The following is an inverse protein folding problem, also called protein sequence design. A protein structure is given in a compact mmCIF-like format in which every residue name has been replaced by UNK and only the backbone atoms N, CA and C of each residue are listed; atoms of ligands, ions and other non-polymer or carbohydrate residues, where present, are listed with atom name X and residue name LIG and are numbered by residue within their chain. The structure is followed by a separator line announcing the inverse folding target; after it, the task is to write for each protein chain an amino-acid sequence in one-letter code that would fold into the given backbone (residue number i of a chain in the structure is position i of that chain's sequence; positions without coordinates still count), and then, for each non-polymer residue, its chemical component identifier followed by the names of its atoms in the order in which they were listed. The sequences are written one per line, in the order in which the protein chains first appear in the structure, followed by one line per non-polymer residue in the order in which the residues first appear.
data_IF_601733190862
#
_entry.id   IF_601733190862
#
_cell.length_a   1.000
_cell.length_b   1.000
_cell.length_c   1.000
_cell.angle_alpha   90.00
_cell.angle_beta   90.00
_cell.angle_gamma   90.00
#
_symmetry.space_group_name_H-M   'P 1'
#
loop_
_entity.id
_entity.type
_entity.pdbx_description
1 polymer ?
2 non-polymer ?
3 water ?
#
# COMPACT_ATOMS: atom_id res chain seq x y z
N UNK A 1 -4.00 -24.75 24.54
CA UNK A 1 -3.96 -24.91 23.06
C UNK A 1 -4.17 -23.56 22.39
N UNK A 2 -3.38 -23.28 21.36
CA UNK A 2 -3.49 -22.03 20.63
C UNK A 2 -3.87 -22.30 19.19
N UNK A 3 -4.55 -21.34 18.57
CA UNK A 3 -4.94 -21.46 17.18
C UNK A 3 -4.07 -20.45 16.44
N UNK A 4 -3.40 -20.92 15.39
CA UNK A 4 -2.51 -20.06 14.62
C UNK A 4 -3.11 -19.78 13.25
N UNK A 5 -3.16 -18.49 12.90
CA UNK A 5 -3.66 -18.06 11.59
C UNK A 5 -2.46 -17.57 10.81
N UNK A 6 -2.23 -18.16 9.63
CA UNK A 6 -1.11 -17.78 8.78
C UNK A 6 -1.65 -17.12 7.52
N UNK A 7 -1.22 -15.87 7.29
CA UNK A 7 -1.63 -15.10 6.12
C UNK A 7 -0.48 -15.00 5.13
N UNK A 8 -0.62 -15.70 4.00
CA UNK A 8 0.40 -15.67 2.95
C UNK A 8 -0.01 -14.60 1.93
N UNK A 9 0.97 -13.86 1.39
CA UNK A 9 0.63 -12.79 0.44
C UNK A 9 1.51 -12.67 -0.80
N UNK A 10 2.58 -13.46 -0.86
CA UNK A 10 3.47 -13.42 -2.03
C UNK A 10 2.76 -13.81 -3.33
N UNK A 11 3.19 -13.21 -4.43
CA UNK A 11 2.62 -13.55 -5.74
C UNK A 11 3.56 -14.48 -6.49
N UNK A 12 4.59 -14.99 -5.80
CA UNK A 12 5.57 -15.86 -6.44
C UNK A 12 5.37 -17.36 -6.23
N UNK A 13 4.24 -17.75 -5.66
CA UNK A 13 3.94 -19.15 -5.44
C UNK A 13 5.09 -19.92 -4.77
N UNK A 14 5.48 -21.04 -5.38
CA UNK A 14 6.55 -21.87 -4.83
C UNK A 14 7.91 -21.21 -4.71
N UNK A 15 8.11 -20.10 -5.41
CA UNK A 15 9.39 -19.38 -5.36
C UNK A 15 9.38 -18.29 -4.30
N UNK A 16 8.27 -18.18 -3.57
CA UNK A 16 8.15 -17.16 -2.53
C UNK A 16 9.15 -17.26 -1.39
N UNK A 17 9.86 -16.17 -1.13
CA UNK A 17 10.82 -16.13 -0.04
C UNK A 17 10.04 -16.06 1.28
N UNK A 18 9.07 -15.16 1.35
CA UNK A 18 8.29 -15.04 2.58
C UNK A 18 7.46 -16.31 2.79
N UNK A 19 7.07 -16.94 1.68
CA UNK A 19 6.30 -18.17 1.76
C UNK A 19 7.12 -19.27 2.38
N UNK A 20 8.40 -19.31 2.01
CA UNK A 20 9.31 -20.32 2.54
C UNK A 20 9.54 -20.07 4.03
N UNK A 21 9.52 -18.80 4.43
CA UNK A 21 9.69 -18.46 5.84
C UNK A 21 8.44 -18.84 6.62
N UNK A 22 7.27 -18.65 6.04
CA UNK A 22 6.06 -19.02 6.75
C UNK A 22 5.97 -20.54 6.87
N UNK A 23 6.48 -21.26 5.87
CA UNK A 23 6.47 -22.72 5.94
C UNK A 23 7.35 -23.19 7.10
N UNK A 24 8.51 -22.55 7.27
CA UNK A 24 9.41 -22.89 8.36
C UNK A 24 8.74 -22.57 9.69
N UNK A 25 8.09 -21.41 9.77
CA UNK A 25 7.40 -21.03 11.00
C UNK A 25 6.39 -22.11 11.36
N UNK A 26 5.59 -22.53 10.39
CA UNK A 26 4.58 -23.56 10.58
C UNK A 26 5.23 -24.86 11.03
N UNK A 27 6.30 -25.24 10.33
CA UNK A 27 7.02 -26.47 10.65
C UNK A 27 7.48 -26.45 12.11
N UNK A 28 8.07 -25.33 12.52
CA UNK A 28 8.58 -25.20 13.88
C UNK A 28 7.48 -25.10 14.92
N UNK A 29 6.40 -24.40 14.61
CA UNK A 29 5.31 -24.28 15.58
C UNK A 29 4.70 -25.66 15.83
N UNK A 30 4.54 -26.44 14.76
CA UNK A 30 3.99 -27.79 14.86
C UNK A 30 4.88 -28.69 15.73
N UNK A 31 6.19 -28.43 15.71
CA UNK A 31 7.15 -29.19 16.51
C UNK A 31 7.06 -28.89 18.00
N UNK A 32 7.00 -27.60 18.32
CA UNK A 32 6.95 -27.14 19.71
C UNK A 32 5.58 -27.20 20.36
N UNK A 33 4.53 -27.08 19.56
CA UNK A 33 3.17 -27.11 20.09
C UNK A 33 2.39 -28.10 19.24
N UNK A 34 2.61 -29.38 19.51
CA UNK A 34 2.00 -30.47 18.76
C UNK A 34 0.47 -30.56 18.75
N UNK A 35 -0.20 -29.82 19.65
CA UNK A 35 -1.66 -29.86 19.71
C UNK A 35 -2.31 -28.63 19.08
N UNK A 36 -1.52 -27.62 18.76
CA UNK A 36 -2.07 -26.40 18.17
C UNK A 36 -2.56 -26.61 16.75
N UNK A 37 -3.64 -25.90 16.43
CA UNK A 37 -4.24 -25.99 15.11
C UNK A 37 -3.75 -24.82 14.26
N UNK A 38 -3.42 -25.12 13.01
CA UNK A 38 -2.94 -24.11 12.09
C UNK A 38 -3.96 -23.87 10.96
N UNK A 39 -4.27 -22.61 10.70
CA UNK A 39 -5.19 -22.21 9.64
C UNK A 39 -4.37 -21.34 8.69
N UNK A 40 -4.41 -21.65 7.39
CA UNK A 40 -3.66 -20.87 6.42
C UNK A 40 -4.57 -20.25 5.35
N UNK A 41 -4.44 -18.93 5.16
CA UNK A 41 -5.21 -18.26 4.13
C UNK A 41 -4.19 -17.65 3.17
N UNK A 42 -4.15 -18.16 1.95
CA UNK A 42 -3.24 -17.67 0.93
C UNK A 42 -3.97 -16.57 0.17
N UNK A 43 -3.57 -15.32 0.44
CA UNK A 43 -4.22 -14.16 -0.16
C UNK A 43 -3.92 -13.96 -1.64
N UNK A 44 -3.04 -14.77 -2.20
CA UNK A 44 -2.72 -14.70 -3.62
C UNK A 44 -3.58 -15.77 -4.30
N UNK A 45 -3.62 -16.95 -3.71
CA UNK A 45 -4.41 -18.06 -4.25
C UNK A 45 -5.91 -17.79 -4.10
N UNK A 46 -6.30 -17.16 -3.01
CA UNK A 46 -7.68 -16.84 -2.72
C UNK A 46 -7.70 -15.33 -2.50
N UNK A 47 -7.61 -14.56 -3.58
CA UNK A 47 -7.59 -13.09 -3.51
C UNK A 47 -8.81 -12.37 -2.94
N UNK A 48 -8.55 -11.30 -2.21
CA UNK A 48 -9.56 -10.44 -1.62
C UNK A 48 -9.68 -9.28 -2.63
N UNK A 49 -10.90 -8.80 -2.90
CA UNK A 49 -11.06 -7.70 -3.86
C UNK A 49 -10.51 -6.34 -3.43
N UNK A 50 -10.28 -5.49 -4.43
CA UNK A 50 -9.78 -4.15 -4.19
C UNK A 50 -10.89 -3.32 -3.57
N UNK A 51 -10.53 -2.47 -2.61
CA UNK A 51 -11.52 -1.62 -1.98
C UNK A 51 -11.81 -0.45 -2.92
N UNK A 52 -12.98 -0.47 -3.55
CA UNK A 52 -13.35 0.62 -4.45
C UNK A 52 -14.55 1.37 -3.89
N UNK A 53 -15.06 2.32 -4.66
CA UNK A 53 -16.19 3.12 -4.20
C UNK A 53 -17.39 2.30 -3.79
N UNK A 54 -17.72 1.29 -4.59
CA UNK A 54 -18.87 0.43 -4.28
C UNK A 54 -18.66 -0.40 -3.02
N UNK A 55 -17.49 -1.03 -2.92
CA UNK A 55 -17.24 -1.86 -1.75
C UNK A 55 -17.16 -1.10 -0.44
N UNK A 56 -16.53 0.08 -0.44
CA UNK A 56 -16.43 0.84 0.80
C UNK A 56 -17.85 1.19 1.29
N UNK A 57 -18.77 1.30 0.35
CA UNK A 57 -20.14 1.59 0.71
C UNK A 57 -20.75 0.43 1.47
N UNK A 58 -20.34 -0.78 1.10
CA UNK A 58 -20.82 -2.01 1.73
C UNK A 58 -20.57 -2.01 3.24
N UNK A 59 -19.53 -1.30 3.66
CA UNK A 59 -19.19 -1.24 5.08
C UNK A 59 -19.62 0.13 5.65
N UNK A 60 -20.92 0.40 5.55
CA UNK A 60 -21.55 1.64 6.01
C UNK A 60 -21.31 2.80 5.06
N UNK A 63 -31.62 0.82 6.45
CA UNK A 63 -30.41 1.33 5.81
C UNK A 63 -30.51 1.16 4.29
N UNK A 64 -29.66 1.86 3.55
CA UNK A 64 -29.68 1.76 2.09
C UNK A 64 -29.43 0.31 1.69
N UNK A 65 -30.18 -0.20 0.70
CA UNK A 65 -29.98 -1.59 0.28
C UNK A 65 -28.62 -1.79 -0.40
N UNK A 66 -28.03 -2.97 -0.20
CA UNK A 66 -26.73 -3.25 -0.79
C UNK A 66 -26.86 -3.93 -2.14
N UNK A 67 -25.91 -3.63 -3.03
CA UNK A 67 -25.89 -4.24 -4.35
C UNK A 67 -25.38 -5.65 -4.14
N UNK A 68 -25.53 -6.53 -5.15
CA UNK A 68 -25.05 -7.90 -4.98
C UNK A 68 -23.57 -7.95 -4.63
N UNK A 69 -22.79 -7.07 -5.26
CA UNK A 69 -21.36 -7.03 -5.03
C UNK A 69 -21.06 -6.59 -3.58
N UNK A 70 -21.81 -5.62 -3.08
CA UNK A 70 -21.61 -5.15 -1.71
C UNK A 70 -21.98 -6.24 -0.73
N UNK A 71 -23.02 -7.01 -1.05
CA UNK A 71 -23.47 -8.10 -0.19
C UNK A 71 -22.34 -9.13 -0.05
N UNK A 72 -21.75 -9.51 -1.18
CA UNK A 72 -20.66 -10.48 -1.16
C UNK A 72 -19.44 -9.94 -0.42
N UNK A 73 -19.13 -8.68 -0.65
CA UNK A 73 -17.98 -8.03 -0.01
C UNK A 73 -18.20 -7.97 1.50
N UNK A 74 -19.42 -7.68 1.93
CA UNK A 74 -19.72 -7.60 3.35
C UNK A 74 -19.59 -8.99 3.96
N UNK A 75 -20.10 -10.00 3.26
CA UNK A 75 -20.00 -11.36 3.77
C UNK A 75 -18.53 -11.76 3.89
N UNK A 76 -17.72 -11.36 2.92
CA UNK A 76 -16.30 -11.70 2.97
C UNK A 76 -15.61 -10.99 4.14
N UNK A 77 -15.92 -9.71 4.33
CA UNK A 77 -15.35 -8.94 5.42
C UNK A 77 -15.67 -9.64 6.75
N UNK A 78 -16.92 -10.04 6.92
CA UNK A 78 -17.33 -10.73 8.14
C UNK A 78 -16.51 -11.99 8.34
N UNK A 79 -16.32 -12.74 7.25
CA UNK A 79 -15.57 -13.99 7.31
C UNK A 79 -14.12 -13.76 7.73
N UNK A 80 -13.48 -12.78 7.10
CA UNK A 80 -12.09 -12.46 7.41
C UNK A 80 -11.95 -12.01 8.86
N UNK A 81 -12.84 -11.12 9.30
CA UNK A 81 -12.79 -10.62 10.67
C UNK A 81 -13.06 -11.72 11.69
N UNK A 82 -14.07 -12.55 11.44
CA UNK A 82 -14.40 -13.63 12.36
C UNK A 82 -13.20 -14.56 12.48
N UNK A 83 -12.56 -14.83 11.35
CA UNK A 83 -11.38 -15.70 11.31
C UNK A 83 -10.23 -15.10 12.13
N UNK A 84 -9.97 -13.81 11.92
CA UNK A 84 -8.90 -13.12 12.63
C UNK A 84 -9.14 -13.16 14.14
N UNK A 85 -10.37 -12.85 14.55
CA UNK A 85 -10.70 -12.85 15.97
C UNK A 85 -10.68 -14.25 16.59
N UNK A 86 -10.92 -15.26 15.78
CA UNK A 86 -10.96 -16.64 16.25
C UNK A 86 -9.60 -17.28 16.50
N UNK A 87 -8.52 -16.64 16.05
CA UNK A 87 -7.17 -17.19 16.26
C UNK A 87 -6.37 -16.42 17.30
N UNK A 88 -5.36 -17.07 17.87
CA UNK A 88 -4.53 -16.48 18.93
C UNK A 88 -3.20 -15.90 18.47
N UNK A 89 -2.58 -16.59 17.52
CA UNK A 89 -1.29 -16.19 16.98
C UNK A 89 -1.52 -15.89 15.51
N UNK A 90 -1.17 -14.68 15.11
CA UNK A 90 -1.37 -14.24 13.73
C UNK A 90 -0.04 -14.05 13.03
N UNK A 91 0.24 -14.91 12.05
CA UNK A 91 1.48 -14.87 11.28
C UNK A 91 1.18 -14.20 9.96
N UNK A 92 1.90 -13.13 9.67
CA UNK A 92 1.67 -12.35 8.45
C UNK A 92 2.91 -12.25 7.56
N UNK A 93 2.81 -12.76 6.33
CA UNK A 93 3.90 -12.67 5.37
C UNK A 93 3.79 -11.27 4.76
N UNK A 94 4.83 -10.47 4.90
CA UNK A 94 4.79 -9.12 4.36
C UNK A 94 6.07 -8.73 3.62
N UNK A 95 6.31 -9.34 2.44
CA UNK A 95 7.52 -8.99 1.69
C UNK A 95 7.39 -7.57 1.15
N UNK A 96 8.52 -6.99 0.75
CA UNK A 96 8.52 -5.62 0.22
C UNK A 96 8.39 -5.63 -1.31
N UNK A 97 7.31 -5.03 -1.81
CA UNK A 97 7.05 -4.91 -3.25
C UNK A 97 6.99 -3.40 -3.55
N UNK A 98 8.01 -2.90 -4.23
CA UNK A 98 8.06 -1.48 -4.57
C UNK A 98 7.90 -0.57 -3.35
N UNK A 99 8.61 -0.92 -2.27
CA UNK A 99 8.60 -0.16 -1.01
C UNK A 99 7.30 -0.22 -0.21
N UNK A 100 6.36 -1.05 -0.64
CA UNK A 100 5.07 -1.19 0.05
C UNK A 100 4.88 -2.69 0.31
N UNK A 101 3.74 -3.06 0.87
CA UNK A 101 3.44 -4.47 1.10
C UNK A 101 2.70 -4.97 -0.15
N UNK A 102 2.52 -6.29 -0.28
CA UNK A 102 1.80 -6.76 -1.49
C UNK A 102 0.35 -6.26 -1.47
N UNK A 103 -0.18 -5.95 -2.63
CA UNK A 103 -1.57 -5.50 -2.72
C UNK A 103 -2.48 -6.60 -2.18
N UNK A 104 -2.08 -7.86 -2.34
CA UNK A 104 -2.86 -8.99 -1.85
C UNK A 104 -3.14 -8.85 -0.34
N UNK A 105 -2.14 -8.40 0.41
CA UNK A 105 -2.30 -8.22 1.85
C UNK A 105 -3.04 -6.92 2.16
N UNK A 106 -2.76 -5.89 1.38
CA UNK A 106 -3.41 -4.59 1.56
C UNK A 106 -4.93 -4.72 1.43
N UNK A 107 -5.39 -5.49 0.44
CA UNK A 107 -6.83 -5.68 0.23
C UNK A 107 -7.47 -6.33 1.46
N UNK A 108 -6.74 -7.27 2.06
CA UNK A 108 -7.19 -7.95 3.27
C UNK A 108 -7.37 -6.91 4.38
N UNK A 109 -6.36 -6.06 4.57
CA UNK A 109 -6.42 -5.00 5.59
C UNK A 109 -7.61 -4.08 5.35
N UNK A 110 -7.85 -3.70 4.10
CA UNK A 110 -8.96 -2.81 3.79
C UNK A 110 -10.34 -3.41 4.08
N UNK A 111 -10.42 -4.74 4.19
CA UNK A 111 -11.70 -5.38 4.51
C UNK A 111 -11.83 -5.73 5.99
N UNK A 112 -10.72 -5.72 6.73
CA UNK A 112 -10.83 -6.04 8.14
C UNK A 112 -10.90 -4.80 9.03
N UNK A 113 -10.50 -3.64 8.50
CA UNK A 113 -10.54 -2.40 9.28
C UNK A 113 -11.96 -1.86 9.17
N UNK A 114 -12.77 -2.09 10.20
CA UNK A 114 -14.17 -1.65 10.21
C UNK A 114 -14.58 -1.05 11.53
N UNK A 115 -15.09 0.18 11.45
CA UNK A 115 -15.54 0.90 12.63
C UNK A 115 -16.62 0.13 13.38
N UNK A 116 -16.46 0.02 14.69
CA UNK A 116 -17.43 -0.68 15.50
C UNK A 116 -17.21 -2.19 15.56
N UNK A 117 -16.34 -2.71 14.71
CA UNK A 117 -16.10 -4.15 14.69
C UNK A 117 -14.65 -4.53 15.03
N UNK A 118 -13.66 -3.86 14.45
CA UNK A 118 -12.28 -4.16 14.76
C UNK A 118 -11.62 -3.02 15.54
N UNK A 119 -12.35 -1.91 15.67
CA UNK A 119 -11.89 -0.77 16.44
C UNK A 119 -13.11 0.08 16.78
N UNK A 120 -12.98 0.94 17.79
CA UNK A 120 -14.07 1.81 18.20
C UNK A 120 -13.50 3.01 18.94
N UNK A 121 -14.36 3.95 19.29
CA UNK A 121 -13.95 5.14 20.02
C UNK A 121 -14.61 5.13 21.38
N UNK A 122 -13.81 5.37 22.41
CA UNK A 122 -14.31 5.40 23.79
C UNK A 122 -13.87 6.69 24.46
N UNK A 123 -14.11 6.81 25.76
CA UNK A 123 -13.69 8.01 26.48
C UNK A 123 -12.17 8.10 26.49
N UNK A 124 -11.51 7.01 26.10
CA UNK A 124 -10.05 6.98 26.05
C UNK A 124 -9.51 7.17 24.63
N UNK A 125 -10.41 7.38 23.67
CA UNK A 125 -9.98 7.57 22.30
C UNK A 125 -10.20 6.31 21.48
N UNK A 126 -9.50 6.18 20.34
CA UNK A 126 -9.64 5.00 19.48
C UNK A 126 -9.09 3.78 20.20
N UNK A 127 -9.78 2.66 20.06
CA UNK A 127 -9.37 1.43 20.73
C UNK A 127 -9.61 0.22 19.83
N UNK A 128 -8.59 -0.61 19.67
CA UNK A 128 -8.72 -1.79 18.83
C UNK A 128 -9.59 -2.85 19.47
N UNK A 129 -10.34 -3.59 18.66
CA UNK A 129 -11.22 -4.64 19.18
C UNK A 129 -10.71 -6.06 18.93
N UNK A 130 -9.57 -6.19 18.27
CA UNK A 130 -8.97 -7.50 18.03
C UNK A 130 -7.92 -7.59 19.13
N UNK A 131 -8.34 -8.11 20.27
CA UNK A 131 -7.48 -8.18 21.45
C UNK A 131 -6.90 -9.53 21.81
N UNK A 132 -5.89 -9.50 22.68
CA UNK A 132 -5.25 -10.71 23.15
C UNK A 132 -4.50 -11.51 22.11
N UNK A 133 -4.08 -10.86 21.02
CA UNK A 133 -3.36 -11.56 19.97
C UNK A 133 -1.85 -11.38 20.05
N UNK A 134 -1.14 -12.34 19.46
CA UNK A 134 0.32 -12.31 19.33
C UNK A 134 0.50 -12.33 17.81
N UNK A 135 1.17 -11.34 17.26
CA UNK A 135 1.39 -11.30 15.82
C UNK A 135 2.86 -11.44 15.48
N UNK A 136 3.12 -12.07 14.34
CA UNK A 136 4.48 -12.27 13.87
C UNK A 136 4.55 -11.88 12.39
N UNK A 137 5.34 -10.86 12.09
CA UNK A 137 5.49 -10.41 10.72
C UNK A 137 6.77 -11.01 10.15
N UNK A 138 6.63 -11.69 9.01
CA UNK A 138 7.76 -12.30 8.32
C UNK A 138 7.93 -11.47 7.04
N UNK A 139 8.98 -10.66 7.00
CA UNK A 139 9.20 -9.79 5.86
C UNK A 139 10.53 -9.98 5.13
N UNK A 140 10.43 -10.41 3.88
CA UNK A 140 11.61 -10.63 3.05
C UNK A 140 11.79 -9.45 2.08
N UNK A 141 13.05 -9.13 1.79
CA UNK A 141 13.38 -8.04 0.88
C UNK A 141 14.55 -8.43 -0.01
N UNK A 142 14.53 -7.95 -1.25
CA UNK A 142 15.62 -8.24 -2.15
C UNK A 142 16.84 -7.46 -1.69
N UNK A 143 16.62 -6.21 -1.31
CA UNK A 143 17.69 -5.34 -0.83
C UNK A 143 17.77 -5.36 0.69
N UNK A 144 18.46 -4.37 1.26
CA UNK A 144 18.64 -4.26 2.70
C UNK A 144 18.10 -2.90 3.15
N UNK A 145 16.99 -2.93 3.89
CA UNK A 145 16.31 -1.70 4.31
C UNK A 145 16.02 -1.52 5.80
N UNK A 146 16.15 -2.58 6.58
CA UNK A 146 15.85 -2.52 8.00
C UNK A 146 16.48 -1.33 8.71
N UNK A 147 15.63 -0.59 9.43
CA UNK A 147 16.05 0.58 10.20
C UNK A 147 16.59 1.73 9.37
N UNK A 148 16.19 1.81 8.11
CA UNK A 148 16.63 2.91 7.24
C UNK A 148 15.38 3.61 6.70
N UNK A 149 15.54 4.77 6.06
CA UNK A 149 14.39 5.51 5.51
C UNK A 149 13.63 4.76 4.41
N UNK A 150 14.23 3.70 3.86
CA UNK A 150 13.54 2.98 2.78
C UNK A 150 12.63 1.86 3.27
N UNK A 151 12.57 1.65 4.58
CA UNK A 151 11.65 0.65 5.13
C UNK A 151 10.51 1.36 5.84
N UNK A 152 9.40 1.56 5.13
CA UNK A 152 8.23 2.20 5.72
C UNK A 152 7.21 1.12 6.06
N UNK A 153 7.45 -0.11 5.61
CA UNK A 153 6.48 -1.16 5.88
C UNK A 153 6.48 -1.64 7.33
N UNK A 154 7.65 -1.73 7.96
CA UNK A 154 7.69 -2.17 9.34
C UNK A 154 6.91 -1.18 10.22
N UNK A 155 7.20 0.13 10.12
CA UNK A 155 6.45 1.06 10.96
C UNK A 155 4.96 1.11 10.61
N UNK A 156 4.65 0.97 9.33
CA UNK A 156 3.26 0.97 8.87
C UNK A 156 2.50 -0.22 9.45
N UNK A 157 3.10 -1.40 9.39
CA UNK A 157 2.45 -2.59 9.92
C UNK A 157 2.20 -2.44 11.41
N UNK A 158 3.17 -1.89 12.13
CA UNK A 158 2.98 -1.71 13.57
C UNK A 158 1.81 -0.77 13.86
N UNK A 159 1.72 0.32 13.07
CA UNK A 159 0.65 1.28 13.23
C UNK A 159 -0.71 0.70 12.89
N UNK A 160 -0.82 0.02 11.75
CA UNK A 160 -2.09 -0.56 11.35
C UNK A 160 -2.57 -1.64 12.31
N UNK A 161 -1.69 -2.60 12.62
CA UNK A 161 -2.06 -3.68 13.52
C UNK A 161 -2.44 -3.14 14.90
N UNK A 162 -1.68 -2.16 15.37
CA UNK A 162 -1.97 -1.58 16.67
C UNK A 162 -3.34 -0.93 16.70
N UNK A 163 -3.71 -0.26 15.60
CA UNK A 163 -5.01 0.41 15.55
C UNK A 163 -6.16 -0.56 15.75
N UNK A 164 -6.05 -1.78 15.22
CA UNK A 164 -7.13 -2.75 15.40
C UNK A 164 -6.95 -3.56 16.68
N UNK A 165 -5.93 -3.23 17.47
CA UNK A 165 -5.72 -3.91 18.73
C UNK A 165 -4.52 -4.83 18.88
N UNK A 166 -3.87 -5.17 17.79
CA UNK A 166 -2.72 -6.06 17.84
C UNK A 166 -1.43 -5.26 18.09
N UNK A 167 -1.10 -5.13 19.36
CA UNK A 167 0.07 -4.38 19.80
C UNK A 167 1.30 -5.24 20.07
N UNK A 168 1.07 -6.54 20.29
CA UNK A 168 2.16 -7.48 20.53
C UNK A 168 2.54 -8.02 19.16
N UNK A 169 3.55 -7.39 18.55
CA UNK A 169 4.00 -7.78 17.22
C UNK A 169 5.51 -8.01 17.13
N UNK A 170 5.88 -9.21 16.70
CA UNK A 170 7.28 -9.57 16.53
C UNK A 170 7.61 -9.47 15.05
N UNK A 171 8.73 -8.84 14.72
CA UNK A 171 9.14 -8.69 13.33
C UNK A 171 10.35 -9.58 13.02
N UNK A 172 10.26 -10.32 11.91
CA UNK A 172 11.36 -11.17 11.45
C UNK A 172 11.69 -10.71 10.03
N UNK A 173 12.96 -10.42 9.78
CA UNK A 173 13.41 -9.94 8.47
C UNK A 173 14.38 -10.90 7.78
N UNK A 174 14.28 -10.94 6.46
CA UNK A 174 15.18 -11.74 5.63
C UNK A 174 15.51 -10.77 4.49
N UNK A 175 16.65 -10.10 4.61
CA UNK A 175 17.07 -9.11 3.62
C UNK A 175 18.24 -9.51 2.75
N UNK A 176 18.41 -8.80 1.63
CA UNK A 176 19.51 -9.07 0.73
C UNK A 176 19.33 -10.29 -0.15
N UNK A 177 18.10 -10.76 -0.28
CA UNK A 177 17.80 -11.94 -1.08
C UNK A 177 18.30 -11.79 -2.53
N UNK A 178 18.28 -10.56 -3.03
CA UNK A 178 18.71 -10.29 -4.39
C UNK A 178 20.22 -10.33 -4.59
N UNK A 179 20.97 -10.59 -3.52
CA UNK A 179 22.42 -10.61 -3.66
C UNK A 179 23.04 -11.97 -3.89
N UNK A 180 22.23 -12.92 -4.36
CA UNK A 180 22.74 -14.24 -4.65
C UNK A 180 22.35 -15.32 -3.66
N UNK A 181 22.52 -16.59 -4.03
CA UNK A 181 22.19 -17.74 -3.18
C UNK A 181 22.95 -17.79 -1.86
N UNK A 182 24.22 -17.41 -1.87
CA UNK A 182 25.00 -17.43 -0.63
C UNK A 182 24.45 -16.45 0.40
N UNK A 183 24.29 -15.18 0.01
CA UNK A 183 23.75 -14.17 0.92
C UNK A 183 22.31 -14.52 1.36
N UNK A 184 21.49 -14.96 0.42
CA UNK A 184 20.11 -15.33 0.71
C UNK A 184 20.04 -16.45 1.75
N UNK A 185 20.93 -17.43 1.64
CA UNK A 185 20.94 -18.56 2.56
C UNK A 185 21.24 -18.12 3.98
N UNK A 186 22.16 -17.17 4.13
CA UNK A 186 22.52 -16.68 5.45
C UNK A 186 21.36 -15.85 6.01
N UNK A 187 20.71 -15.10 5.14
CA UNK A 187 19.57 -14.28 5.56
C UNK A 187 18.46 -15.20 6.03
N UNK A 188 18.24 -16.28 5.28
CA UNK A 188 17.20 -17.25 5.64
C UNK A 188 17.57 -17.92 6.95
N UNK A 189 18.85 -18.23 7.10
CA UNK A 189 19.34 -18.87 8.32
C UNK A 189 19.09 -18.00 9.54
N UNK A 190 19.44 -16.71 9.44
CA UNK A 190 19.22 -15.80 10.57
C UNK A 190 17.73 -15.61 10.86
N UNK A 191 16.93 -15.56 9.79
CA UNK A 191 15.49 -15.39 9.96
C UNK A 191 14.91 -16.60 10.70
N UNK A 192 15.39 -17.78 10.35
CA UNK A 192 14.90 -18.99 11.00
C UNK A 192 15.27 -19.01 12.48
N UNK A 193 16.44 -18.45 12.80
CA UNK A 193 16.88 -18.41 14.19
C UNK A 193 15.96 -17.45 14.97
N UNK A 194 15.59 -16.33 14.33
CA UNK A 194 14.71 -15.36 14.97
C UNK A 194 13.35 -16.01 15.16
N UNK A 195 12.94 -16.80 14.18
CA UNK A 195 11.66 -17.51 14.24
C UNK A 195 11.67 -18.53 15.37
N UNK A 196 12.78 -19.24 15.52
CA UNK A 196 12.88 -20.23 16.59
C UNK A 196 12.63 -19.59 17.95
N UNK A 197 13.16 -18.39 18.15
CA UNK A 197 12.99 -17.66 19.40
C UNK A 197 11.54 -17.26 19.63
N UNK A 198 10.86 -16.83 18.57
CA UNK A 198 9.47 -16.44 18.70
C UNK A 198 8.62 -17.67 19.04
N UNK A 199 8.92 -18.79 18.37
CA UNK A 199 8.16 -20.02 18.61
C UNK A 199 8.38 -20.56 20.01
N UNK A 200 9.61 -20.39 20.53
CA UNK A 200 9.97 -20.87 21.86
C UNK A 200 9.48 -19.98 23.00
N UNK A 201 9.21 -18.71 22.71
CA UNK A 201 8.75 -17.79 23.74
C UNK A 201 7.50 -18.30 24.45
N UNK B 1 5.78 25.79 -23.34
CA UNK B 1 4.52 25.11 -22.89
C UNK B 1 4.83 23.84 -22.13
N UNK B 2 4.12 23.63 -21.03
CA UNK B 2 4.30 22.43 -20.23
C UNK B 2 3.07 21.55 -20.34
N UNK B 3 3.28 20.25 -20.15
CA UNK B 3 2.19 19.28 -20.17
C UNK B 3 2.06 18.85 -18.71
N UNK B 4 0.84 18.90 -18.20
CA UNK B 4 0.57 18.53 -16.82
C UNK B 4 -0.22 17.22 -16.79
N UNK B 5 0.26 16.28 -15.97
CA UNK B 5 -0.40 14.99 -15.81
C UNK B 5 -0.98 14.98 -14.41
N UNK B 6 -2.27 14.70 -14.30
CA UNK B 6 -2.95 14.66 -13.01
C UNK B 6 -3.46 13.24 -12.76
N UNK B 7 -3.03 12.64 -11.66
CA UNK B 7 -3.43 11.29 -11.31
C UNK B 7 -4.38 11.35 -10.12
N UNK B 8 -5.64 10.99 -10.34
CA UNK B 8 -6.64 10.98 -9.27
C UNK B 8 -6.78 9.54 -8.78
N UNK B 9 -6.94 9.35 -7.47
CA UNK B 9 -7.03 7.97 -6.95
C UNK B 9 -8.13 7.74 -5.93
N UNK B 10 -8.81 8.80 -5.50
CA UNK B 10 -9.89 8.67 -4.52
C UNK B 10 -11.02 7.79 -5.02
N UNK B 11 -11.64 7.04 -4.10
CA UNK B 11 -12.76 6.17 -4.46
C UNK B 11 -14.07 6.85 -4.07
N UNK B 12 -13.99 8.12 -3.66
CA UNK B 12 -15.18 8.85 -3.23
C UNK B 12 -15.84 9.73 -4.29
N UNK B 13 -15.38 9.61 -5.54
CA UNK B 13 -15.94 10.38 -6.63
C UNK B 13 -16.12 11.87 -6.30
N UNK B 14 -17.34 12.36 -6.52
CA UNK B 14 -17.64 13.76 -6.27
C UNK B 14 -17.38 14.28 -4.87
N UNK B 15 -17.35 13.37 -3.89
CA UNK B 15 -17.11 13.78 -2.51
C UNK B 15 -15.64 13.72 -2.11
N UNK B 16 -14.76 13.47 -3.08
CA UNK B 16 -13.32 13.39 -2.80
C UNK B 16 -12.66 14.71 -2.42
N UNK B 17 -12.00 14.71 -1.26
CA UNK B 17 -11.28 15.89 -0.76
C UNK B 17 -10.05 16.14 -1.62
N UNK B 18 -9.30 15.07 -1.90
CA UNK B 18 -8.09 15.18 -2.71
C UNK B 18 -8.47 15.55 -4.15
N UNK B 19 -9.63 15.07 -4.58
CA UNK B 19 -10.10 15.36 -5.92
C UNK B 19 -10.45 16.84 -6.04
N UNK B 20 -10.95 17.42 -4.96
CA UNK B 20 -11.29 18.83 -4.94
C UNK B 20 -10.01 19.66 -5.01
N UNK B 21 -8.95 19.17 -4.36
CA UNK B 21 -7.68 19.88 -4.39
C UNK B 21 -7.05 19.79 -5.78
N UNK B 22 -7.19 18.65 -6.45
CA UNK B 22 -6.61 18.52 -7.78
C UNK B 22 -7.37 19.43 -8.74
N UNK B 23 -8.67 19.56 -8.54
CA UNK B 23 -9.46 20.44 -9.39
C UNK B 23 -8.97 21.86 -9.21
N UNK B 24 -8.70 22.25 -7.96
CA UNK B 24 -8.22 23.61 -7.70
C UNK B 24 -6.88 23.82 -8.38
N UNK B 25 -6.01 22.82 -8.31
CA UNK B 25 -4.69 22.92 -8.92
C UNK B 25 -4.84 23.16 -10.42
N UNK B 26 -5.68 22.36 -11.06
CA UNK B 26 -5.92 22.47 -12.49
C UNK B 26 -6.48 23.83 -12.84
N UNK B 27 -7.46 24.29 -12.07
CA UNK B 27 -8.07 25.59 -12.28
C UNK B 27 -7.02 26.70 -12.29
N UNK B 28 -6.18 26.70 -11.25
CA UNK B 28 -5.14 27.70 -11.11
C UNK B 28 -4.06 27.59 -12.17
N UNK B 29 -3.68 26.36 -12.51
CA UNK B 29 -2.65 26.18 -13.51
C UNK B 29 -3.13 26.66 -14.88
N UNK B 30 -4.38 26.34 -15.24
CA UNK B 30 -4.94 26.74 -16.52
C UNK B 30 -5.07 28.26 -16.62
N UNK B 31 -5.31 28.89 -15.47
CA UNK B 31 -5.44 30.34 -15.43
C UNK B 31 -4.09 31.01 -15.69
N UNK B 32 -3.04 30.45 -15.09
CA UNK B 32 -1.69 30.99 -15.24
C UNK B 32 -1.06 30.65 -16.59
N UNK B 33 -1.30 29.43 -17.06
CA UNK B 33 -0.74 28.96 -18.33
C UNK B 33 -1.87 28.52 -19.25
N UNK B 34 -2.48 29.47 -19.96
CA UNK B 34 -3.60 29.15 -20.85
C UNK B 34 -3.27 28.19 -21.99
N UNK B 35 -1.99 28.05 -22.32
CA UNK B 35 -1.60 27.16 -23.41
C UNK B 35 -1.18 25.76 -22.97
N UNK B 36 -0.98 25.58 -21.67
CA UNK B 36 -0.56 24.28 -21.17
C UNK B 36 -1.61 23.20 -21.33
N UNK B 37 -1.17 22.01 -21.71
CA UNK B 37 -2.06 20.88 -21.91
C UNK B 37 -2.15 20.07 -20.63
N UNK B 38 -3.37 19.78 -20.20
CA UNK B 38 -3.59 19.02 -19.00
C UNK B 38 -4.23 17.68 -19.33
N UNK B 39 -3.63 16.61 -18.82
CA UNK B 39 -4.13 15.25 -19.03
C UNK B 39 -4.52 14.73 -17.66
N UNK B 40 -5.71 14.20 -17.56
CA UNK B 40 -6.18 13.67 -16.28
C UNK B 40 -6.45 12.17 -16.38
N UNK B 41 -5.85 11.40 -15.49
CA UNK B 41 -6.10 9.97 -15.45
C UNK B 41 -6.71 9.69 -14.09
N UNK B 42 -7.97 9.25 -14.10
CA UNK B 42 -8.68 8.92 -12.86
C UNK B 42 -8.49 7.43 -12.66
N UNK B 43 -7.65 7.06 -11.69
CA UNK B 43 -7.34 5.67 -11.39
C UNK B 43 -8.47 4.90 -10.69
N UNK B 44 -9.54 5.59 -10.33
CA UNK B 44 -10.70 4.93 -9.70
C UNK B 44 -11.72 4.69 -10.82
N UNK B 45 -11.93 5.71 -11.66
CA UNK B 45 -12.87 5.59 -12.77
C UNK B 45 -12.32 4.61 -13.80
N UNK B 46 -11.01 4.64 -13.99
CA UNK B 46 -10.36 3.74 -14.92
C UNK B 46 -9.26 3.01 -14.18
N UNK B 47 -9.63 1.98 -13.41
CA UNK B 47 -8.70 1.18 -12.62
C UNK B 47 -7.62 0.42 -13.38
N UNK B 48 -6.47 0.33 -12.72
CA UNK B 48 -5.31 -0.40 -13.21
C UNK B 48 -5.38 -1.71 -12.43
N UNK B 49 -5.11 -2.85 -13.08
CA UNK B 49 -5.18 -4.13 -12.37
C UNK B 49 -4.18 -4.34 -11.24
N UNK B 50 -4.54 -5.26 -10.34
CA UNK B 50 -3.70 -5.64 -9.22
C UNK B 50 -2.52 -6.43 -9.77
N UNK B 51 -1.32 -6.14 -9.26
CA UNK B 51 -0.15 -6.86 -9.71
C UNK B 51 -0.20 -8.26 -9.11
N UNK B 52 -0.36 -9.28 -9.95
CA UNK B 52 -0.39 -10.64 -9.43
C UNK B 52 0.69 -11.49 -10.10
N UNK B 53 0.71 -12.78 -9.80
CA UNK B 53 1.72 -13.64 -10.37
C UNK B 53 1.77 -13.62 -11.89
N UNK B 54 0.61 -13.66 -12.53
CA UNK B 54 0.55 -13.66 -13.98
C UNK B 54 1.06 -12.34 -14.58
N UNK B 55 0.69 -11.22 -13.97
CA UNK B 55 1.12 -9.92 -14.50
C UNK B 55 2.61 -9.64 -14.27
N UNK B 56 3.14 -10.00 -13.11
CA UNK B 56 4.54 -9.76 -12.86
C UNK B 56 5.38 -10.64 -13.80
N UNK B 57 4.84 -11.81 -14.13
CA UNK B 57 5.55 -12.70 -15.04
C UNK B 57 5.63 -12.06 -16.42
N UNK B 58 4.60 -11.32 -16.78
CA UNK B 58 4.55 -10.65 -18.06
C UNK B 58 5.61 -9.55 -18.16
N UNK B 59 5.85 -8.88 -17.04
CA UNK B 59 6.82 -7.81 -17.05
C UNK B 59 8.26 -8.30 -17.00
N UNK B 60 8.45 -9.59 -17.21
CA UNK B 60 9.79 -10.16 -17.22
C UNK B 60 9.79 -11.60 -17.64
N UNK B 64 8.65 -17.28 -22.96
CA UNK B 64 7.40 -17.98 -23.22
C UNK B 64 6.33 -17.02 -23.73
N UNK B 65 5.32 -17.55 -24.45
CA UNK B 65 4.25 -16.72 -24.98
C UNK B 65 3.43 -16.08 -23.87
N UNK B 66 2.89 -14.90 -24.12
CA UNK B 66 2.06 -14.22 -23.13
C UNK B 66 0.58 -14.42 -23.45
N UNK B 67 -0.23 -14.51 -22.41
CA UNK B 67 -1.66 -14.65 -22.57
C UNK B 67 -2.22 -13.29 -22.95
N UNK B 68 -3.45 -13.23 -23.47
CA UNK B 68 -4.00 -11.91 -23.83
C UNK B 68 -4.00 -11.00 -22.60
N UNK B 69 -4.34 -11.57 -21.45
CA UNK B 69 -4.39 -10.79 -20.22
C UNK B 69 -3.03 -10.18 -19.91
N UNK B 70 -1.99 -10.99 -20.02
CA UNK B 70 -0.63 -10.52 -19.76
C UNK B 70 -0.25 -9.47 -20.79
N UNK B 71 -0.59 -9.73 -22.05
CA UNK B 71 -0.27 -8.82 -23.13
C UNK B 71 -0.90 -7.45 -22.87
N UNK B 72 -2.17 -7.46 -22.47
CA UNK B 72 -2.92 -6.24 -22.19
C UNK B 72 -2.32 -5.46 -21.03
N UNK B 73 -1.91 -6.17 -20.00
CA UNK B 73 -1.33 -5.52 -18.83
C UNK B 73 0.01 -4.89 -19.20
N UNK B 74 0.78 -5.58 -20.03
CA UNK B 74 2.07 -5.08 -20.46
C UNK B 74 1.87 -3.82 -21.31
N UNK B 75 0.83 -3.85 -22.15
CA UNK B 75 0.52 -2.71 -23.01
C UNK B 75 0.10 -1.52 -22.14
N UNK B 76 -0.65 -1.81 -21.07
CA UNK B 76 -1.10 -0.75 -20.17
C UNK B 76 0.11 -0.17 -19.43
N UNK B 77 1.01 -1.04 -18.98
CA UNK B 77 2.21 -0.60 -18.30
C UNK B 77 2.99 0.35 -19.21
N UNK B 78 3.15 -0.05 -20.46
CA UNK B 78 3.86 0.78 -21.44
C UNK B 78 3.15 2.12 -21.59
N UNK B 79 1.82 2.10 -21.69
CA UNK B 79 1.05 3.31 -21.84
C UNK B 79 1.26 4.26 -20.65
N UNK B 80 1.13 3.72 -19.45
CA UNK B 80 1.30 4.51 -18.24
C UNK B 80 2.69 5.12 -18.15
N UNK B 81 3.71 4.31 -18.43
CA UNK B 81 5.10 4.78 -18.38
C UNK B 81 5.35 5.85 -19.45
N UNK B 82 4.89 5.60 -20.67
CA UNK B 82 5.08 6.58 -21.76
C UNK B 82 4.40 7.90 -21.42
N UNK B 83 3.21 7.80 -20.83
CA UNK B 83 2.43 8.97 -20.42
C UNK B 83 3.19 9.77 -19.37
N UNK B 84 3.69 9.08 -18.35
CA UNK B 84 4.44 9.74 -17.28
C UNK B 84 5.69 10.46 -17.83
N UNK B 85 6.46 9.78 -18.67
CA UNK B 85 7.66 10.37 -19.24
C UNK B 85 7.36 11.51 -20.20
N UNK B 86 6.17 11.51 -20.79
CA UNK B 86 5.76 12.53 -21.74
C UNK B 86 5.28 13.84 -21.11
N UNK B 87 5.01 13.85 -19.81
CA UNK B 87 4.54 15.07 -19.15
C UNK B 87 5.63 15.72 -18.29
N UNK B 88 5.47 17.02 -18.05
CA UNK B 88 6.45 17.79 -17.30
C UNK B 88 6.14 17.98 -15.84
N UNK B 89 4.87 18.18 -15.53
CA UNK B 89 4.40 18.41 -14.17
C UNK B 89 3.47 17.26 -13.82
N UNK B 90 3.80 16.55 -12.75
CA UNK B 90 3.01 15.40 -12.32
C UNK B 90 2.30 15.71 -11.01
N UNK B 91 0.98 15.74 -11.04
CA UNK B 91 0.17 16.01 -9.85
C UNK B 91 -0.45 14.69 -9.40
N UNK B 92 -0.14 14.28 -8.17
CA UNK B 92 -0.63 13.02 -7.66
C UNK B 92 -1.52 13.15 -6.42
N UNK B 93 -2.76 12.67 -6.53
CA UNK B 93 -3.68 12.70 -5.39
C UNK B 93 -3.37 11.45 -4.60
N UNK B 94 -3.02 11.62 -3.33
CA UNK B 94 -2.69 10.47 -2.51
C UNK B 94 -3.26 10.57 -1.10
N UNK B 95 -4.58 10.37 -0.96
CA UNK B 95 -5.17 10.45 0.38
C UNK B 95 -4.75 9.23 1.20
N UNK B 96 -4.99 9.27 2.51
CA UNK B 96 -4.62 8.16 3.40
C UNK B 96 -5.81 7.26 3.69
N UNK B 97 -5.69 5.99 3.29
CA UNK B 97 -6.72 4.98 3.53
C UNK B 97 -6.08 3.91 4.39
N UNK B 98 -6.55 3.77 5.63
CA UNK B 98 -6.01 2.77 6.54
C UNK B 98 -4.48 2.85 6.63
N UNK B 99 -3.96 4.07 6.77
CA UNK B 99 -2.54 4.36 6.91
C UNK B 99 -1.69 4.08 5.67
N UNK B 100 -2.33 3.81 4.54
CA UNK B 100 -1.60 3.54 3.29
C UNK B 100 -2.22 4.43 2.22
N UNK B 101 -1.72 4.34 0.99
CA UNK B 101 -2.28 5.12 -0.09
C UNK B 101 -3.42 4.28 -0.67
N UNK B 102 -4.25 4.87 -1.56
CA UNK B 102 -5.34 4.07 -2.13
C UNK B 102 -4.76 2.96 -3.02
N UNK B 103 -5.40 1.80 -3.02
CA UNK B 103 -4.92 0.71 -3.85
C UNK B 103 -4.96 1.14 -5.32
N UNK B 104 -5.86 2.07 -5.65
CA UNK B 104 -5.99 2.57 -7.02
C UNK B 104 -4.67 3.17 -7.50
N UNK B 105 -3.98 3.87 -6.59
CA UNK B 105 -2.70 4.49 -6.91
C UNK B 105 -1.56 3.46 -6.83
N UNK B 106 -1.63 2.57 -5.83
CA UNK B 106 -0.61 1.54 -5.65
C UNK B 106 -0.50 0.66 -6.91
N UNK B 107 -1.63 0.28 -7.49
CA UNK B 107 -1.62 -0.55 -8.70
C UNK B 107 -0.88 0.17 -9.83
N UNK B 108 -1.09 1.48 -9.93
CA UNK B 108 -0.43 2.31 -10.93
C UNK B 108 1.08 2.24 -10.70
N UNK B 109 1.53 2.44 -9.46
CA UNK B 109 2.95 2.35 -9.14
C UNK B 109 3.53 0.98 -9.49
N UNK B 110 2.78 -0.08 -9.16
CA UNK B 110 3.27 -1.42 -9.43
C UNK B 110 3.46 -1.70 -10.93
N UNK B 111 2.75 -0.96 -11.79
CA UNK B 111 2.92 -1.17 -13.22
C UNK B 111 3.95 -0.25 -13.87
N UNK B 112 4.31 0.84 -13.20
CA UNK B 112 5.29 1.75 -13.78
C UNK B 112 6.72 1.50 -13.31
N UNK B 113 6.88 0.79 -12.20
CA UNK B 113 8.22 0.50 -11.68
C UNK B 113 8.79 -0.71 -12.39
N UNK B 114 9.55 -0.47 -13.46
CA UNK B 114 10.12 -1.57 -14.23
C UNK B 114 11.59 -1.38 -14.52
N UNK B 115 12.35 -2.43 -14.22
CA UNK B 115 13.79 -2.44 -14.43
C UNK B 115 14.14 -2.16 -15.89
N UNK B 116 15.06 -1.23 -16.09
CA UNK B 116 15.50 -0.88 -17.43
C UNK B 116 14.62 0.13 -18.13
N UNK B 117 13.43 0.37 -17.58
CA UNK B 117 12.49 1.31 -18.18
C UNK B 117 12.32 2.60 -17.35
N UNK B 118 12.02 2.47 -16.07
CA UNK B 118 11.86 3.66 -15.23
C UNK B 118 12.99 3.80 -14.22
N UNK B 119 13.89 2.81 -14.20
CA UNK B 119 15.06 2.85 -13.34
C UNK B 119 16.07 1.85 -13.86
N UNK B 120 17.34 2.06 -13.55
CA UNK B 120 18.38 1.15 -14.00
C UNK B 120 19.55 1.20 -13.03
N UNK B 121 20.53 0.34 -13.26
CA UNK B 121 21.73 0.29 -12.42
C UNK B 121 22.93 0.63 -13.28
N UNK B 122 23.77 1.52 -12.80
CA UNK B 122 24.97 1.91 -13.54
C UNK B 122 26.20 1.74 -12.64
N UNK B 123 27.34 2.21 -13.11
CA UNK B 123 28.57 2.13 -12.34
C UNK B 123 28.38 2.87 -11.01
N UNK B 124 27.45 3.84 -11.01
CA UNK B 124 27.16 4.66 -9.85
C UNK B 124 26.04 4.07 -8.99
N UNK B 125 25.45 2.97 -9.44
CA UNK B 125 24.37 2.35 -8.69
C UNK B 125 23.01 2.61 -9.31
N UNK B 126 21.91 2.42 -8.55
CA UNK B 126 20.55 2.64 -9.05
C UNK B 126 20.29 4.08 -9.50
N UNK B 127 19.67 4.23 -10.65
CA UNK B 127 19.38 5.55 -11.22
C UNK B 127 17.99 5.60 -11.83
N UNK B 128 17.18 6.57 -11.40
CA UNK B 128 15.83 6.71 -11.94
C UNK B 128 15.88 7.20 -13.37
N UNK B 129 14.94 6.73 -14.20
CA UNK B 129 14.92 7.12 -15.61
C UNK B 129 13.82 8.10 -15.99
N UNK B 130 12.98 8.48 -15.03
CA UNK B 130 11.91 9.45 -15.30
C UNK B 130 12.51 10.73 -14.75
N UNK B 131 13.18 11.45 -15.64
CA UNK B 131 13.89 12.66 -15.25
C UNK B 131 13.26 13.99 -15.62
N UNK B 132 13.77 15.03 -14.96
CA UNK B 132 13.32 16.39 -15.20
C UNK B 132 11.90 16.75 -14.83
N UNK B 133 11.24 15.91 -14.04
CA UNK B 133 9.85 16.18 -13.67
C UNK B 133 9.69 17.04 -12.43
N UNK B 134 8.56 17.72 -12.36
CA UNK B 134 8.23 18.55 -11.22
C UNK B 134 6.95 17.87 -10.71
N UNK B 135 6.99 17.33 -9.50
CA UNK B 135 5.82 16.63 -8.96
C UNK B 135 5.20 17.33 -7.77
N UNK B 136 3.89 17.13 -7.63
CA UNK B 136 3.11 17.71 -6.55
C UNK B 136 2.21 16.61 -6.01
N UNK B 137 2.35 16.33 -4.71
CA UNK B 137 1.52 15.32 -4.07
C UNK B 137 0.47 16.06 -3.25
N UNK B 138 -0.80 15.73 -3.49
CA UNK B 138 -1.91 16.33 -2.76
C UNK B 138 -2.50 15.22 -1.89
N UNK B 139 -2.26 15.29 -0.58
CA UNK B 139 -2.71 14.25 0.33
C UNK B 139 -3.68 14.74 1.40
N UNK B 140 -4.89 14.19 1.37
CA UNK B 140 -5.94 14.53 2.32
C UNK B 140 -6.10 13.40 3.33
N UNK B 141 -6.37 13.79 4.58
CA UNK B 141 -6.55 12.80 5.66
C UNK B 141 -7.69 13.25 6.58
N UNK B 142 -8.46 12.28 7.07
CA UNK B 142 -9.56 12.60 7.96
C UNK B 142 -9.04 13.11 9.29
N UNK B 143 -7.97 12.50 9.77
CA UNK B 143 -7.36 12.92 11.02
C UNK B 143 -6.13 13.76 10.77
N UNK B 144 -5.31 13.92 11.79
CA UNK B 144 -4.08 14.71 11.68
C UNK B 144 -2.87 13.80 11.90
N UNK B 145 -2.10 13.57 10.84
CA UNK B 145 -0.96 12.67 10.89
C UNK B 145 0.38 13.28 10.53
N UNK B 146 0.33 14.37 9.77
CA UNK B 146 1.54 15.04 9.32
C UNK B 146 2.51 15.23 10.49
N UNK B 147 3.77 14.85 10.26
CA UNK B 147 4.82 14.97 11.28
C UNK B 147 4.61 14.13 12.54
N UNK B 148 3.83 13.05 12.42
CA UNK B 148 3.61 12.14 13.54
C UNK B 148 4.05 10.75 13.05
N UNK B 149 4.25 9.80 13.98
CA UNK B 149 4.67 8.47 13.55
C UNK B 149 3.64 7.72 12.70
N UNK B 150 2.43 8.27 12.60
CA UNK B 150 1.40 7.59 11.81
C UNK B 150 1.33 7.96 10.34
N UNK B 151 2.18 8.89 9.90
CA UNK B 151 2.19 9.26 8.48
C UNK B 151 3.39 8.60 7.82
N UNK B 152 3.14 7.46 7.21
CA UNK B 152 4.20 6.73 6.52
C UNK B 152 4.04 6.88 5.02
N UNK B 153 2.91 7.44 4.58
CA UNK B 153 2.72 7.60 3.15
C UNK B 153 3.58 8.71 2.53
N UNK B 154 3.72 9.85 3.22
CA UNK B 154 4.57 10.90 2.66
C UNK B 154 6.00 10.36 2.48
N UNK B 155 6.59 9.74 3.53
CA UNK B 155 7.95 9.20 3.39
C UNK B 155 8.03 8.17 2.27
N UNK B 156 7.03 7.29 2.21
CA UNK B 156 6.98 6.24 1.18
C UNK B 156 6.88 6.83 -0.23
N UNK B 157 6.03 7.83 -0.41
CA UNK B 157 5.88 8.45 -1.72
C UNK B 157 7.20 9.09 -2.16
N UNK B 158 7.90 9.71 -1.22
CA UNK B 158 9.18 10.34 -1.54
C UNK B 158 10.18 9.29 -2.01
N UNK B 159 10.24 8.17 -1.29
CA UNK B 159 11.16 7.09 -1.62
C UNK B 159 10.82 6.42 -2.95
N UNK B 160 9.55 6.09 -3.16
CA UNK B 160 9.17 5.46 -4.41
C UNK B 160 9.41 6.38 -5.60
N UNK B 161 8.89 7.60 -5.52
CA UNK B 161 9.07 8.55 -6.61
C UNK B 161 10.54 8.82 -6.88
N UNK B 162 11.32 8.96 -5.81
CA UNK B 162 12.74 9.20 -5.98
C UNK B 162 13.43 8.07 -6.71
N UNK B 163 13.03 6.83 -6.41
CA UNK B 163 13.64 5.67 -7.04
C UNK B 163 13.52 5.68 -8.56
N UNK B 164 12.38 6.15 -9.07
CA UNK B 164 12.22 6.17 -10.53
C UNK B 164 12.71 7.49 -11.13
N UNK B 165 13.29 8.36 -10.30
CA UNK B 165 13.86 9.60 -10.80
C UNK B 165 13.17 10.90 -10.47
N UNK B 166 11.99 10.83 -9.87
CA UNK B 166 11.25 12.05 -9.53
C UNK B 166 11.64 12.50 -8.12
N UNK B 167 12.60 13.40 -8.07
CA UNK B 167 13.12 13.92 -6.81
C UNK B 167 12.59 15.31 -6.44
N UNK B 168 12.07 16.03 -7.42
CA UNK B 168 11.51 17.35 -7.18
C UNK B 168 10.03 17.13 -6.85
N UNK B 169 9.76 16.92 -5.56
CA UNK B 169 8.40 16.64 -5.13
C UNK B 169 7.91 17.60 -4.05
N UNK B 170 6.81 18.30 -4.35
CA UNK B 170 6.20 19.24 -3.43
C UNK B 170 5.03 18.51 -2.74
N UNK B 171 5.03 18.49 -1.42
CA UNK B 171 3.95 17.84 -0.67
C UNK B 171 2.96 18.86 -0.12
N UNK B 172 1.68 18.65 -0.43
CA UNK B 172 0.62 19.51 0.06
C UNK B 172 -0.29 18.62 0.89
N UNK B 173 -0.65 19.09 2.09
CA UNK B 173 -1.50 18.32 2.99
C UNK B 173 -2.80 19.04 3.34
N UNK B 174 -3.85 18.26 3.55
CA UNK B 174 -5.16 18.76 3.97
C UNK B 174 -5.61 17.73 5.02
N UNK B 175 -5.39 18.05 6.29
CA UNK B 175 -5.73 17.13 7.38
C UNK B 175 -6.83 17.63 8.31
N UNK B 176 -7.33 16.72 9.14
CA UNK B 176 -8.37 17.08 10.09
C UNK B 176 -9.72 17.21 9.41
N UNK B 177 -9.81 16.68 8.19
CA UNK B 177 -11.04 16.73 7.40
C UNK B 177 -12.23 16.18 8.18
N UNK B 178 -12.00 15.12 8.95
CA UNK B 178 -13.07 14.49 9.72
C UNK B 178 -13.39 15.17 11.06
N UNK B 179 -12.76 16.32 11.32
CA UNK B 179 -12.98 17.00 12.57
C UNK B 179 -13.92 18.20 12.51
N UNK B 180 -14.86 18.17 11.56
CA UNK B 180 -15.82 19.26 11.44
C UNK B 180 -15.60 20.19 10.27
N UNK B 181 -16.65 20.89 9.84
CA UNK B 181 -16.59 21.83 8.71
C UNK B 181 -15.59 22.96 8.92
N UNK B 182 -15.40 23.38 10.17
CA UNK B 182 -14.47 24.46 10.45
C UNK B 182 -13.04 24.05 10.22
N UNK B 183 -12.62 22.96 10.88
CA UNK B 183 -11.27 22.45 10.74
C UNK B 183 -10.98 22.09 9.28
N UNK B 184 -11.95 21.42 8.66
CA UNK B 184 -11.83 21.02 7.26
C UNK B 184 -11.64 22.24 6.36
N UNK B 185 -12.48 23.25 6.55
CA UNK B 185 -12.43 24.48 5.76
C UNK B 185 -11.06 25.16 5.84
N UNK B 186 -10.50 25.20 7.04
CA UNK B 186 -9.20 25.81 7.24
C UNK B 186 -8.09 24.96 6.62
N UNK B 187 -8.29 23.65 6.59
CA UNK B 187 -7.33 22.72 6.02
C UNK B 187 -7.26 22.94 4.51
N UNK B 188 -8.42 23.07 3.89
CA UNK B 188 -8.50 23.29 2.45
C UNK B 188 -7.91 24.66 2.07
N UNK B 189 -8.14 25.66 2.90
CA UNK B 189 -7.63 27.00 2.64
C UNK B 189 -6.10 27.05 2.67
N UNK B 190 -5.50 26.36 3.65
CA UNK B 190 -4.05 26.34 3.75
C UNK B 190 -3.45 25.49 2.63
N UNK B 191 -4.18 24.47 2.21
CA UNK B 191 -3.71 23.60 1.12
C UNK B 191 -3.76 24.39 -0.18
N UNK B 192 -4.83 25.17 -0.35
CA UNK B 192 -4.98 25.98 -1.56
C UNK B 192 -3.88 27.04 -1.63
N UNK B 193 -3.52 27.58 -0.47
CA UNK B 193 -2.45 28.57 -0.39
C UNK B 193 -1.15 27.89 -0.78
N UNK B 194 -0.97 26.64 -0.35
CA UNK B 194 0.22 25.88 -0.68
C UNK B 194 0.27 25.64 -2.18
N UNK B 195 -0.88 25.37 -2.77
CA UNK B 195 -0.97 25.12 -4.21
C UNK B 195 -0.70 26.41 -4.98
N UNK B 196 -1.17 27.53 -4.44
CA UNK B 196 -0.95 28.82 -5.09
C UNK B 196 0.55 29.05 -5.20
N UNK B 197 1.27 28.71 -4.13
CA UNK B 197 2.72 28.90 -4.12
C UNK B 197 3.39 28.06 -5.21
N UNK B 198 2.95 26.80 -5.31
CA UNK B 198 3.50 25.89 -6.32
C UNK B 198 3.27 26.44 -7.72
N UNK B 199 2.03 26.86 -7.98
CA UNK B 199 1.66 27.40 -9.29
C UNK B 199 2.46 28.67 -9.64
N UNK B 200 2.67 29.51 -8.64
CA UNK B 200 3.39 30.76 -8.82
C UNK B 200 4.90 30.59 -8.96
N UNK B 201 5.45 29.58 -8.29
CA UNK B 201 6.88 29.29 -8.32
C UNK B 201 7.50 29.49 -9.71
X LIG C 1 13.07 -5.53 -2.93
X LIG C 1 13.53 -4.41 -2.30
X LIG C 1 14.49 -4.43 -1.57
X LIG C 1 12.79 -3.21 -2.57
X LIG C 1 11.64 -3.08 -3.44
X LIG C 1 11.10 -1.99 -3.56
X LIG C 1 11.24 -4.27 -4.06
X LIG C 1 10.17 -4.42 -4.93
X LIG C 1 9.66 -5.52 -5.58
X LIG C 1 8.48 -5.42 -6.46
X LIG C 1 7.97 -6.64 -7.11
X LIG C 1 6.74 -6.46 -7.99
X LIG C 1 8.66 -7.94 -6.87
X LIG C 1 8.23 -9.32 -7.49
X LIG C 1 9.83 -7.97 -5.99
X LIG C 1 10.35 -6.75 -5.34
X LIG C 1 11.48 -6.66 -4.44
X LIG C 1 11.98 -5.48 -3.78
X LIG C 1 12.27 -7.93 -4.11
X LIG C 1 11.52 -8.77 -3.06
X LIG C 1 11.24 -8.02 -1.86
X LIG C 1 12.29 -10.03 -2.68
X LIG C 1 12.63 -10.80 -3.84
X LIG C 1 11.43 -10.82 -1.66
X LIG C 1 12.21 -11.90 -1.13
X LIG C 1 10.27 -11.48 -2.35
X LIG C 1 9.44 -12.24 -1.53
X LIG C 1 8.28 -12.95 -2.23
X LIG C 1 8.36 -14.35 -2.68
X LIG C 1 6.94 -12.31 -2.06
X LIG C 1 8.09 -13.39 -0.84
X LIG D 1 -8.30 8.99 7.77
X LIG D 1 -7.28 8.92 8.68
X LIG D 1 -6.89 9.90 9.29
X LIG D 1 -6.71 7.62 8.86
X LIG D 1 -7.09 6.39 8.19
X LIG D 1 -6.50 5.35 8.46
X LIG D 1 -8.15 6.53 7.28
X LIG D 1 -8.71 5.52 6.51
X LIG D 1 -9.73 5.56 5.56
X LIG D 1 -10.16 4.34 4.85
X LIG D 1 -11.25 4.44 3.85
X LIG D 1 -11.65 3.15 3.14
X LIG D 1 -11.89 5.75 3.59
X LIG D 1 -13.04 6.01 2.56
X LIG D 1 -11.42 6.92 4.34
X LIG D 1 -10.34 6.83 5.33
X LIG D 1 -9.79 7.91 6.13
X LIG D 1 -8.73 7.85 7.09
X LIG D 1 -10.35 9.33 5.94
X LIG D 1 -9.74 9.98 4.68
X LIG D 1 -8.30 9.98 4.70
X LIG D 1 -10.24 11.41 4.50
X LIG D 1 -11.68 11.48 4.48
X LIG D 1 -9.59 11.93 3.17
X LIG D 1 -9.73 13.36 3.10
X LIG D 1 -10.34 11.41 2.01
X LIG D 1 -9.86 11.80 0.77
X LIG D 1 -10.68 11.28 -0.41
X LIG D 1 -11.70 12.11 -1.05
X LIG D 1 -10.13 10.09 -1.10
X LIG D 1 -9.62 12.05 -1.11
#
# INVERSE_FOLDING_TARGET
MSKVLVLKSSILAGYSQSGQLTDYFIEQWREKHVADEITVRDLAANPVPVLDGELVGAMRPGDAPLTPRQQDALALSDELIAELKAHDVIVIAAPMYNFNIPTQLKNYFDLIARAGITFRYTEKGPEGLVTGKRAVVLSSRGGIHKDTPTDLIAPYLKVFLGFIGITDVNFVFAEGIAYGPEVAAKAQADAKAAIDSVVAA
MSKVLVLKSSILAGYSQSGQLTDYFIEQWREKHVADEITVRDLAANPVPVLDGELVGAMRPGDAPLTPRQQDALALSDELIAELKAHDVIVIAAPMYNFNIPTQLKNYFDLIARAGITFRYTEKGPEGLVTGKRAVVLSSRGGIHKDTPTDLIAPYLKVFLGFIGITDVNFVFAEGIAYGPEVAAKAQADAKAAIDSVVAA
FMN N1 C2 O2 N3 C4 O4 C4A N5 C5A C6 C7 C7M C8 C8M C9 C9A N10 C10 C1' C2' O2' C3' O3' C4' O4' C5' O5' P O1P O2P O3P
FMN N1 C2 O2 N3 C4 O4 C4A N5 C5A C6 C7 C7M C8 C8M C9 C9A N10 C10 C1' C2' O2' C3' O3' C4' O4' C5' O5' P O1P O2P O3P
#
